data_IF_354248816831
#
_entry.id   IF_354248816831
#
_cell.length_a   1.000
_cell.length_b   1.000
_cell.length_c   1.000
_cell.angle_alpha   90.00
_cell.angle_beta   90.00
_cell.angle_gamma   90.00
#
_symmetry.space_group_name_H-M   'P 1'
#
loop_
_entity.id
_entity.type
_entity.pdbx_description
1 polymer ?
#
# COMPACT_ATOMS: atom_id res chain seq x y z
N UNK A 1 -14.36 14.24 11.38
CA UNK A 1 -13.96 14.02 9.51
C UNK A 1 -13.68 12.36 9.84
N UNK A 2 -14.40 11.36 8.66
CA UNK A 2 -14.34 10.28 8.76
C UNK A 2 -13.78 9.60 7.28
N UNK A 3 -12.21 9.45 7.90
CA UNK A 3 -11.45 8.85 6.28
C UNK A 3 -11.53 7.45 6.54
N UNK A 4 -12.20 6.52 5.16
CA UNK A 4 -12.11 5.25 4.81
C UNK A 4 -11.12 4.83 4.17
N UNK A 5 -10.33 3.97 4.98
CA UNK A 5 -8.66 3.86 3.94
C UNK A 5 -8.71 2.16 3.95
N UNK A 6 -8.64 1.67 2.98
CA UNK A 6 -8.05 0.19 2.05
C UNK A 6 -6.60 0.00 2.31
N UNK A 7 -6.29 -1.01 2.74
CA UNK A 7 -4.84 -0.90 2.11
C UNK A 7 -4.39 -2.62 2.01
N UNK A 8 -3.86 -2.91 0.94
CA UNK A 8 -3.74 -4.57 0.36
C UNK A 8 -2.20 -4.05 0.36
N UNK A 9 -1.37 -5.39 0.44
CA UNK A 9 -0.01 -5.83 0.26
C UNK A 9 -0.09 -7.05 -0.62
N UNK A 10 0.66 -7.29 -1.40
CA UNK A 10 0.82 -8.66 -2.19
C UNK A 10 2.21 -9.00 -2.22
N UNK A 11 2.73 -10.10 -1.85
CA UNK A 11 4.28 -10.37 -2.36
C UNK A 11 4.14 -10.90 -3.43
N UNK A 12 5.33 -9.86 -4.59
CA UNK A 12 5.06 -10.37 -5.69
C UNK A 12 6.30 -11.58 -5.90
N UNK A 13 7.15 -11.37 -5.47
CA UNK A 13 8.12 -12.30 -5.74
C UNK A 13 9.28 -12.47 -4.44
N UNK A 14 9.36 -13.75 -4.01
CA UNK A 14 10.39 -14.07 -3.30
C UNK A 14 11.59 -14.46 -3.22
N UNK A 15 12.73 -14.22 -3.16
CA UNK A 15 13.84 -15.50 -3.11
C UNK A 15 13.69 -16.90 -2.30
N UNK A 16 14.53 -17.53 -2.95
CA UNK A 16 14.39 -19.35 -2.85
C UNK A 16 15.09 -19.29 -0.81
N UNK A 17 15.82 -18.67 -0.45
CA UNK A 17 16.54 -18.46 0.78
C UNK A 17 15.82 -17.29 1.70
N UNK A 18 14.79 -16.66 1.13
CA UNK A 18 13.60 -15.67 1.79
C UNK A 18 14.79 -14.58 2.06
N UNK A 19 15.92 -14.28 1.82
CA UNK A 19 16.87 -12.87 1.80
C UNK A 19 16.28 -11.60 1.32
N UNK A 20 15.91 -11.76 0.13
CA UNK A 20 15.02 -10.45 -0.78
C UNK A 20 13.70 -10.94 -0.94
N UNK A 21 12.68 -10.02 -0.75
CA UNK A 21 11.40 -10.38 -1.27
C UNK A 21 11.08 -8.92 -1.67
N UNK A 22 10.01 -9.10 -2.89
CA UNK A 22 9.58 -8.02 -3.50
C UNK A 22 7.82 -7.84 -3.30
N UNK A 23 7.45 -6.79 -2.90
CA UNK A 23 6.08 -6.66 -2.42
C UNK A 23 5.82 -5.41 -2.87
N UNK A 24 4.23 -5.87 -3.18
CA UNK A 24 3.48 -4.66 -3.76
C UNK A 24 2.03 -4.18 -3.02
N UNK A 25 2.85 -2.84 -2.62
CA UNK A 25 1.66 -2.14 -1.72
C UNK A 25 0.51 -1.53 -2.50
N UNK A 26 -1.26 -1.31 -2.50
CA UNK A 26 -1.40 -0.15 -3.24
C UNK A 26 -2.45 0.15 -1.58
N UNK A 27 -2.57 1.23 -1.23
CA UNK A 27 -3.15 1.88 -0.48
C UNK A 27 -4.33 2.86 -1.40
N UNK A 28 -5.39 2.89 -0.89
CA UNK A 28 -6.65 3.77 -1.08
C UNK A 28 -7.39 4.17 0.16
N UNK A 29 -7.24 5.81 0.01
CA UNK A 29 -8.27 6.07 0.97
C UNK A 29 -8.85 7.45 0.54
N UNK A 30 -10.43 6.99 0.93
CA UNK A 30 -11.20 8.07 0.34
C UNK A 30 -11.46 8.75 2.18
N UNK A 31 -11.52 10.37 2.17
CA UNK A 31 -11.88 11.24 2.61
C UNK A 31 -13.24 11.61 2.35
N UNK A 32 -14.17 11.35 3.94
CA UNK A 32 -15.81 11.42 3.57
C UNK A 32 -15.58 12.45 4.90
N UNK A 33 -15.87 13.65 4.41
CA UNK A 33 -16.47 15.32 5.14
C UNK A 33 -15.39 16.02 5.43
N UNK A 34 -15.43 17.32 4.93
CA UNK A 34 -14.71 18.61 5.25
C UNK A 34 -14.36 19.03 3.59
N UNK A 35 -13.31 20.14 3.36
CA UNK A 35 -13.39 20.63 2.35
C UNK A 35 -12.62 19.84 1.08
N UNK A 36 -12.07 18.71 1.53
CA UNK A 36 -11.65 17.67 0.70
C UNK A 36 -12.31 16.64 0.51
N UNK A 37 -13.70 16.83 0.91
CA UNK A 37 -14.79 15.50 0.60
C UNK A 37 -14.71 15.33 -1.11
N UNK A 38 -14.83 13.52 -1.16
CA UNK A 38 -14.26 12.69 -2.12
C UNK A 38 -13.25 12.68 -2.66
N UNK A 39 -12.27 13.21 -2.04
CA UNK A 39 -10.69 13.52 -2.37
C UNK A 39 -10.39 11.79 -2.63
N UNK A 40 -10.11 10.92 -3.52
CA UNK A 40 -9.70 9.84 -3.59
C UNK A 40 -8.16 9.73 -3.36
N UNK A 41 -7.69 9.48 -2.19
CA UNK A 41 -5.74 9.73 -2.41
C UNK A 41 -5.45 8.08 -3.43
N UNK A 42 -4.55 7.45 -3.72
CA UNK A 42 -4.53 6.28 -4.30
C UNK A 42 -2.96 6.23 -4.10
N UNK A 43 -2.33 5.17 -3.74
CA UNK A 43 -1.10 4.54 -3.57
C UNK A 43 -0.47 3.55 -4.16
N UNK A 44 0.49 3.81 -5.01
CA UNK A 44 0.82 2.16 -5.52
C UNK A 44 1.70 2.27 -4.90
N UNK A 45 2.71 1.54 -4.17
CA UNK A 45 3.87 1.29 -4.07
C UNK A 45 4.49 -0.25 -4.24
N UNK A 46 6.20 -0.28 -4.56
CA UNK A 46 6.99 -1.66 -4.67
C UNK A 46 7.80 -1.54 -3.11
N UNK A 47 8.02 -2.51 -2.71
CA UNK A 47 8.84 -2.57 -1.64
C UNK A 47 9.67 -3.91 -1.87
N UNK A 48 11.40 -3.52 -1.80
CA UNK A 48 12.10 -4.30 -2.05
C UNK A 48 12.30 -4.71 -0.34
N UNK A 49 12.50 -5.75 0.16
CA UNK A 49 12.92 -5.97 1.36
C UNK A 49 14.59 -6.66 1.40
N UNK A 50 15.28 -6.66 1.39
CA UNK A 50 16.64 -7.46 1.78
C UNK A 50 16.72 -7.68 2.92
N UNK A 51 17.05 -8.51 3.69
CA UNK A 51 17.80 -9.11 4.84
C UNK A 51 18.85 -9.31 4.42
N UNK A 52 19.78 -9.07 4.98
CA UNK A 52 21.34 -9.49 4.90
C UNK A 52 22.21 -10.18 6.32
#
# INVERSE_FOLDING_TARGET
MNTLGLTGKANLWSSPNRATTLDLTGRVSKNFGGPFDGRTNKQIGLGLNSRF
#
